data_IF_965853160639
#
_entry.id   IF_965853160639
#
_cell.length_a   1.000
_cell.length_b   1.000
_cell.length_c   1.000
_cell.angle_alpha   90.00
_cell.angle_beta   90.00
_cell.angle_gamma   90.00
#
_symmetry.space_group_name_H-M   'P 1'
#
loop_
_entity.id
_entity.type
_entity.pdbx_description
1 polymer ?
#
# COMPACT_ATOMS: atom_id res chain seq x y z
N UNK A 1 -7.51 34.35 -12.31
CA UNK A 1 -6.94 32.55 -12.80
C UNK A 1 -6.53 32.05 -11.11
N UNK A 2 -6.55 33.12 -10.18
CA UNK A 2 -5.92 32.36 -8.75
C UNK A 2 -7.03 31.54 -8.07
N UNK A 3 -8.48 31.71 -8.30
CA UNK A 3 -9.38 30.97 -7.39
C UNK A 3 -9.29 29.57 -8.39
N UNK A 4 -9.00 29.18 -9.70
CA UNK A 4 -8.81 28.02 -10.14
C UNK A 4 -8.08 27.22 -9.19
N UNK A 5 -6.80 27.83 -9.02
CA UNK A 5 -5.61 27.19 -8.40
C UNK A 5 -5.74 26.55 -6.77
N UNK A 6 -6.71 27.38 -6.25
CA UNK A 6 -7.12 26.92 -5.13
C UNK A 6 -8.24 26.04 -4.71
N UNK A 7 -9.18 25.66 -6.15
CA UNK A 7 -10.26 24.67 -6.00
C UNK A 7 -9.34 23.36 -6.21
N UNK A 8 -8.28 23.48 -7.04
CA UNK A 8 -7.49 22.48 -7.72
C UNK A 8 -6.65 21.63 -6.34
N UNK A 9 -6.17 22.79 -5.39
CA UNK A 9 -4.85 22.21 -4.29
C UNK A 9 -5.82 21.99 -3.25
N UNK A 10 -7.12 22.37 -2.88
CA UNK A 10 -7.99 21.91 -1.72
C UNK A 10 -8.41 20.33 -2.06
N UNK A 11 -8.31 20.07 -3.25
CA UNK A 11 -8.99 18.98 -4.00
C UNK A 11 -7.87 17.90 -3.86
N UNK A 12 -6.55 18.30 -4.53
CA UNK A 12 -5.21 17.67 -4.26
C UNK A 12 -5.10 16.77 -2.69
N UNK A 13 -5.02 17.90 -2.14
CA UNK A 13 -5.35 17.70 -0.13
C UNK A 13 -6.06 17.06 0.20
N UNK A 14 -7.39 16.93 -0.09
CA UNK A 14 -7.77 15.84 0.34
C UNK A 14 -8.28 14.69 -0.01
N UNK A 15 -7.51 14.47 -1.42
CA UNK A 15 -7.37 13.21 -1.80
C UNK A 15 -5.93 12.41 -1.24
N UNK A 16 -5.13 13.29 -1.12
CA UNK A 16 -3.94 12.72 -0.44
C UNK A 16 -3.92 12.29 1.07
N UNK A 17 -4.82 13.13 2.01
CA UNK A 17 -5.35 13.03 3.36
C UNK A 17 -6.24 11.41 3.31
N UNK A 18 -7.64 11.10 2.32
CA UNK A 18 -7.82 10.23 2.15
C UNK A 18 -7.27 8.97 1.81
N UNK A 19 -6.07 8.85 1.38
CA UNK A 19 -5.11 8.00 0.70
C UNK A 19 -3.97 7.78 1.78
N UNK A 20 -3.51 8.46 2.56
CA UNK A 20 -2.95 7.82 3.82
C UNK A 20 -3.36 7.29 4.41
N UNK A 21 -4.81 7.77 5.04
CA UNK A 21 -5.59 7.80 6.58
C UNK A 21 -6.23 5.86 5.32
N UNK A 22 -6.56 5.33 4.51
CA UNK A 22 -6.42 4.39 3.98
C UNK A 22 -5.45 3.49 4.02
N UNK A 23 -4.31 3.67 3.81
CA UNK A 23 -3.04 2.85 3.64
C UNK A 23 -2.88 2.78 5.50
N UNK A 24 -2.79 3.41 6.31
CA UNK A 24 -2.97 3.80 7.59
C UNK A 24 -3.94 2.28 8.28
N UNK A 25 -5.19 2.85 7.77
CA UNK A 25 -6.33 1.62 8.05
C UNK A 25 -6.20 0.46 7.92
N UNK A 26 -5.68 0.39 6.45
CA UNK A 26 -5.37 -1.04 5.76
C UNK A 26 -3.86 -1.82 6.46
N UNK A 27 -2.76 -0.75 7.20
CA UNK A 27 -1.94 -1.96 7.72
C UNK A 27 -2.42 -2.11 9.09
N UNK A 28 -3.14 -1.13 10.33
CA UNK A 28 -3.90 -1.57 11.24
C UNK A 28 -4.79 -2.71 11.20
N UNK A 29 -5.65 -2.92 9.87
CA UNK A 29 -6.29 -4.06 10.09
C UNK A 29 -5.57 -4.99 9.35
N UNK A 30 -4.47 -5.32 8.50
CA UNK A 30 -3.56 -6.40 8.44
C UNK A 30 -2.92 -6.73 9.35
N UNK A 31 -2.16 -6.09 10.54
CA UNK A 31 -2.07 -6.07 12.19
C UNK A 31 -2.56 -7.08 12.64
N UNK A 32 -3.82 -6.53 12.42
CA UNK A 32 -4.96 -6.95 13.24
C UNK A 32 -5.25 -8.64 12.55
N UNK A 33 -5.34 -9.04 11.63
CA UNK A 33 -5.37 -10.40 11.34
C UNK A 33 -4.44 -11.13 11.13
N UNK A 34 -3.40 -11.08 11.35
CA UNK A 34 -1.97 -11.56 11.54
C UNK A 34 -2.20 -11.89 13.13
N UNK A 35 -2.50 -10.55 13.95
CA UNK A 35 -2.77 -11.32 15.59
C UNK A 35 -4.05 -12.21 15.81
N UNK A 36 -4.86 -12.03 15.02
CA UNK A 36 -6.07 -13.07 15.57
C UNK A 36 -5.91 -14.47 14.88
N UNK A 37 -5.02 -14.30 13.86
CA UNK A 37 -5.45 -15.96 13.16
C UNK A 37 -4.21 -16.49 13.96
N UNK A 38 -2.94 -15.61 14.10
CA UNK A 38 -1.72 -16.17 15.51
C UNK A 38 -2.58 -16.64 16.69
N UNK A 39 -3.12 -16.05 16.84
CA UNK A 39 -3.87 -16.40 18.32
C UNK A 39 -5.27 -18.14 17.52
N UNK A 40 -5.46 -18.17 16.35
CA UNK A 40 -6.32 -19.17 16.23
C UNK A 40 -5.75 -20.39 15.97
N UNK A 41 -3.78 -20.35 15.70
CA UNK A 41 -3.03 -20.86 14.99
C UNK A 41 -3.46 -21.29 13.48
N UNK A 42 -4.17 -20.19 12.53
CA UNK A 42 -4.57 -20.10 11.40
C UNK A 42 -3.89 -19.63 10.17
N UNK A 43 -3.71 -20.14 8.97
CA UNK A 43 -2.80 -19.54 7.84
C UNK A 43 -3.82 -18.41 7.75
N UNK A 44 -3.01 -16.80 7.67
CA UNK A 44 -3.20 -15.62 7.63
C UNK A 44 -2.88 -15.16 5.96
N UNK A 45 -2.33 -15.53 5.32
CA UNK A 45 -2.31 -15.58 3.94
C UNK A 45 -3.16 -15.35 2.51
N UNK A 46 -4.27 -16.07 3.09
CA UNK A 46 -5.04 -15.34 2.07
C UNK A 46 -6.10 -13.65 2.58
N UNK A 47 -6.68 -14.18 3.74
CA UNK A 47 -7.08 -12.79 4.13
C UNK A 47 -5.97 -11.65 4.52
N UNK A 48 -5.01 -11.82 4.31
CA UNK A 48 -3.80 -10.55 4.03
C UNK A 48 -3.88 -10.39 2.49
N UNK A 49 -3.66 -11.14 1.74
CA UNK A 49 -4.01 -10.94 0.41
C UNK A 49 -4.92 -10.45 -0.27
N UNK A 50 -6.51 -10.77 0.07
CA UNK A 50 -7.47 -10.56 0.21
C UNK A 50 -7.58 -8.39 0.78
N UNK A 51 -7.01 -8.25 1.54
CA UNK A 51 -6.74 -6.82 2.03
C UNK A 51 -5.92 -6.01 1.13
N UNK A 52 -4.28 -7.09 1.15
CA UNK A 52 -3.88 -5.97 0.41
C UNK A 52 -4.55 -5.66 -1.65
N UNK A 53 -5.04 -6.51 -1.68
CA UNK A 53 -5.84 -6.30 -3.56
C UNK A 53 -6.93 -5.22 -2.99
N UNK A 54 -7.59 -4.93 -2.13
CA UNK A 54 -8.99 -4.32 -1.43
C UNK A 54 -7.92 -2.63 -1.43
N UNK A 55 -6.84 -2.95 -0.64
CA UNK A 55 -6.26 -1.50 -0.17
C UNK A 55 -5.88 -0.90 -1.78
N UNK A 56 -5.29 -1.14 -2.37
CA UNK A 56 -4.74 -1.24 -4.01
C UNK A 56 -6.28 -0.58 -5.05
N UNK A 57 -6.61 -1.53 -4.82
CA UNK A 57 -8.35 -0.68 -6.01
C UNK A 57 -8.72 0.45 -5.09
N UNK A 58 -8.66 0.55 -4.05
CA UNK A 58 -9.57 1.73 -2.76
C UNK A 58 -8.64 3.12 -3.38
N UNK A 59 -7.27 2.69 -2.97
CA UNK A 59 -6.62 3.78 -3.47
C UNK A 59 -5.97 3.96 -4.88
N UNK A 60 -6.48 3.41 -5.98
CA UNK A 60 -6.60 3.75 -7.53
C UNK A 60 -7.81 4.32 -7.75
N UNK A 61 -8.53 4.11 -7.15
CA UNK A 61 -10.10 4.54 -7.20
C UNK A 61 -10.12 5.74 -6.90
N UNK A 62 -9.39 6.47 -5.69
CA UNK A 62 -9.25 7.94 -4.94
C UNK A 62 -8.66 8.42 -5.90
N UNK A 63 -8.02 8.29 -7.40
CA UNK A 63 -7.22 8.85 -8.11
C UNK A 63 -7.99 9.19 -9.41
N UNK A 64 -9.02 8.15 -9.52
CA UNK A 64 -9.57 7.87 -11.15
C UNK A 64 -8.87 7.20 -11.97
N UNK A 65 -8.01 5.96 -11.29
CA UNK A 65 -7.16 5.29 -12.33
C UNK A 65 -8.07 3.73 -12.96
N UNK A 66 -7.49 3.24 -14.23
CA UNK A 66 -8.32 2.72 -14.51
C UNK A 66 -8.37 0.90 -13.44
N UNK A 67 -9.10 0.63 -13.73
CA UNK A 67 -9.10 -0.69 -13.00
C UNK A 67 -8.03 -1.76 -13.48
N UNK A 68 -8.36 -2.24 -14.38
CA UNK A 68 -7.00 -2.72 -15.07
C UNK A 68 -5.58 -2.12 -14.75
N UNK A 69 -5.11 -1.23 -14.48
CA UNK A 69 -4.31 -1.02 -14.30
C UNK A 69 -3.93 -1.18 -12.77
N UNK A 70 -5.01 -0.92 -11.88
CA UNK A 70 -4.78 -1.13 -10.44
C UNK A 70 -4.85 -2.37 -10.07
N UNK A 71 -5.36 -3.52 -10.99
CA UNK A 71 -5.12 -4.89 -10.94
C UNK A 71 -3.66 -5.39 -11.21
N UNK A 72 -3.19 -4.77 -12.10
CA UNK A 72 -1.53 -4.89 -12.60
C UNK A 72 -0.39 -4.61 -11.43
N UNK A 73 -1.17 -3.41 -10.65
CA UNK A 73 -0.33 -3.17 -9.83
C UNK A 73 -0.88 -3.94 -8.53
N UNK A 74 -1.87 -3.70 -8.48
CA UNK A 74 -2.25 -4.91 -6.99
C UNK A 74 -1.25 -6.40 -7.29
N UNK A 75 -1.46 -6.93 -8.22
CA UNK A 75 -0.95 -7.99 -8.63
C UNK A 75 0.46 -7.95 -8.40
N UNK A 76 1.47 -7.13 -8.56
CA UNK A 76 2.94 -6.95 -8.81
C UNK A 76 3.77 -6.20 -7.06
N UNK A 77 2.29 -5.92 -6.07
CA UNK A 77 2.08 -5.59 -4.98
C UNK A 77 2.53 -6.61 -4.25
N UNK A 78 1.09 -7.54 -4.57
CA UNK A 78 0.91 -8.61 -4.18
C UNK A 78 2.48 -9.94 -3.57
N UNK A 79 2.99 -9.86 -5.18
CA UNK A 79 4.00 -10.24 -5.43
C UNK A 79 5.40 -9.99 -4.66
N UNK A 80 5.32 -8.67 -4.70
CA UNK A 80 6.65 -7.87 -3.72
C UNK A 80 6.47 -7.98 -2.14
N UNK A 81 4.71 -8.00 -1.63
CA UNK A 81 4.66 -8.27 -0.29
C UNK A 81 4.85 -9.59 0.19
N UNK A 82 4.47 -10.74 -0.97
CA UNK A 82 5.02 -12.02 -0.24
C UNK A 82 6.10 -12.53 -0.14
N UNK A 83 7.29 -11.84 -1.22
CA UNK A 83 8.76 -12.08 -1.12
C UNK A 83 9.14 -11.28 0.11
N UNK A 84 9.03 -10.07 0.41
CA UNK A 84 9.20 -9.12 1.50
C UNK A 84 9.11 -9.62 2.98
N UNK A 85 7.43 -10.64 2.83
CA UNK A 85 6.80 -11.30 3.62
C UNK A 85 8.32 -12.52 4.10
N UNK A 86 7.62 -13.33 3.35
CA UNK A 86 9.29 -14.29 3.33
C UNK A 86 10.15 -14.37 3.77
N UNK A 87 11.14 -13.26 2.56
CA UNK A 87 12.84 -12.94 3.63
C UNK A 87 12.25 -11.67 4.56
N UNK A 88 12.06 -10.53 4.45
CA UNK A 88 11.59 -10.21 5.71
C UNK A 88 11.72 -10.40 6.61
N UNK A 89 10.99 -11.91 7.39
CA UNK A 89 10.42 -12.14 8.59
C UNK A 89 11.50 -12.43 8.71
N UNK A 90 12.67 -13.52 8.21
CA UNK A 90 13.55 -14.64 8.21
C UNK A 90 15.11 -13.35 8.60
N UNK A 91 14.78 -12.11 7.97
CA UNK A 91 16.10 -11.23 8.11
C UNK A 91 15.94 -10.94 9.37
N UNK A 92 14.69 -10.21 9.99
CA UNK A 92 14.18 -9.90 11.07
C UNK A 92 14.04 -10.96 12.29
N UNK A 93 13.80 -12.09 11.89
CA UNK A 93 14.24 -12.99 13.02
C UNK A 93 15.13 -13.78 13.54
N UNK A 94 16.61 -13.35 11.84
CA UNK A 94 17.49 -13.69 12.19
C UNK A 94 18.40 -12.20 13.21
N UNK A 95 17.74 -10.67 13.41
CA UNK A 95 18.22 -9.62 13.80
C UNK A 95 17.87 -9.79 15.22
N UNK A 96 16.63 -10.06 15.70
CA UNK A 96 15.83 -9.86 16.49
C UNK A 96 16.44 -11.71 17.48
N UNK A 97 16.24 -12.43 17.21
CA UNK A 97 16.71 -13.93 18.32
C UNK A 97 15.56 -14.23 18.54
N UNK A 98 15.16 -15.49 18.98
CA UNK A 98 14.26 -16.79 18.98
C UNK A 98 12.94 -16.53 20.18
N UNK A 99 13.34 -15.15 20.93
CA UNK A 99 12.23 -15.18 21.88
C UNK A 99 10.67 -14.57 21.76
N UNK A 100 10.97 -13.94 20.39
CA UNK A 100 9.37 -12.67 19.87
C UNK A 100 8.96 -13.11 18.44
N UNK A 101 8.80 -14.41 18.01
CA UNK A 101 8.07 -15.15 16.75
C UNK A 101 6.88 -13.98 16.46
N UNK A 102 6.21 -14.18 17.03
CA UNK A 102 4.88 -13.03 16.80
C UNK A 102 4.91 -11.73 16.62
N UNK A 103 5.89 -11.03 17.29
CA UNK A 103 5.87 -9.60 17.13
C UNK A 103 7.04 -8.86 15.75
N UNK A 104 7.88 -9.95 15.33
CA UNK A 104 8.71 -10.02 14.49
C UNK A 104 8.03 -9.73 12.97
N UNK A 105 6.40 -11.01 12.94
CA UNK A 105 5.61 -10.94 11.69
C UNK A 105 4.54 -9.67 11.89
N UNK A 106 4.57 -9.38 13.04
CA UNK A 106 2.99 -7.83 12.93
C UNK A 106 4.19 -6.79 12.61
N UNK A 107 5.41 -6.54 13.11
CA UNK A 107 6.50 -5.67 12.46
C UNK A 107 6.50 -5.70 11.07
N UNK A 108 7.10 -6.81 10.81
CA UNK A 108 7.15 -6.51 8.98
C UNK A 108 5.91 -6.64 8.36
N UNK A 109 5.01 -6.86 8.95
CA UNK A 109 4.26 -6.88 7.83
C UNK A 109 3.83 -5.17 7.81
N UNK A 110 3.25 -5.09 9.56
CA UNK A 110 3.23 -3.08 9.30
C UNK A 110 4.01 -2.27 8.05
N UNK A 111 5.63 -2.64 8.60
CA UNK A 111 6.19 -1.91 7.80
C UNK A 111 6.86 -2.40 5.87
N UNK A 112 6.09 -3.81 5.41
CA UNK A 112 5.96 -4.18 4.47
C UNK A 112 4.71 -2.80 3.69
N UNK A 113 3.27 -2.92 4.60
CA UNK A 113 2.39 -2.92 4.00
C UNK A 113 2.52 -1.15 4.01
N UNK A 114 3.81 -0.12 5.07
CA UNK A 114 3.17 1.16 4.64
C UNK A 114 4.82 1.42 3.34
N UNK A 115 5.40 0.77 3.22
CA UNK A 115 6.38 0.71 1.95
C UNK A 115 5.90 0.52 0.83
N UNK A 116 4.75 -0.63 0.86
CA UNK A 116 4.18 -0.56 -0.59
C UNK A 116 3.26 0.41 -0.31
N UNK A 117 2.60 1.16 0.54
CA UNK A 117 1.52 2.24 0.16
C UNK A 117 2.23 4.01 -0.14
N UNK A 118 3.67 3.44 0.24
CA UNK A 118 4.49 4.60 -0.30
C UNK A 118 4.99 4.95 -1.50
N UNK A 119 5.35 3.35 -1.93
CA UNK A 119 5.72 3.28 -3.43
C UNK A 119 4.30 3.14 -4.23
N UNK A 120 3.08 2.80 -3.95
CA UNK A 120 2.15 3.44 -4.39
C UNK A 120 1.60 4.15 -4.86
N UNK A 121 1.78 5.47 -3.93
CA UNK A 121 1.57 6.69 -3.94
C UNK A 121 2.87 7.25 -4.89
N UNK A 122 4.08 7.00 -4.57
CA UNK A 122 5.20 7.65 -5.42
C UNK A 122 5.42 6.99 -7.32
N UNK A 123 4.64 5.84 -7.17
CA UNK A 123 3.97 5.43 -8.55
C UNK A 123 2.72 6.29 -9.51
N UNK A 124 2.20 6.38 -8.73
CA UNK A 124 0.85 7.33 -8.85
C UNK A 124 1.65 8.62 -9.36
N UNK A 125 2.12 9.34 -8.57
CA UNK A 125 2.30 10.71 -8.59
C UNK A 125 3.35 10.98 -9.45
N UNK A 126 4.08 10.22 -10.07
CA UNK A 126 5.13 10.21 -11.10
C UNK A 126 4.66 9.64 -12.44
N UNK A 127 3.51 8.48 -12.68
CA UNK A 127 2.91 8.11 -14.15
C UNK A 127 1.97 9.68 -14.11
N UNK A 128 1.70 10.43 -13.12
CA UNK A 128 0.84 11.21 -13.17
C UNK A 128 1.36 12.62 -14.40
N UNK A 129 2.75 12.71 -13.15
CA UNK A 129 3.57 13.91 -14.05
C UNK A 129 4.36 13.86 -14.92
N UNK A 130 4.52 12.28 -15.95
CA UNK A 130 4.87 12.06 -16.89
C UNK A 130 3.62 12.43 -18.35
N UNK A 131 3.00 11.98 -17.64
CA UNK A 131 2.06 12.01 -19.03
C UNK A 131 1.82 13.61 -19.17
N UNK A 132 1.40 14.38 -17.86
CA UNK A 132 1.70 15.97 -18.18
C UNK A 132 2.68 16.83 -19.19
N UNK A 133 3.70 16.20 -18.97
CA UNK A 133 4.72 16.63 -19.50
C UNK A 133 5.00 15.93 -21.14
N UNK A 134 4.58 14.76 -21.52
CA UNK A 134 4.12 14.71 -22.49
C UNK A 134 2.85 15.62 -23.46
N UNK A 135 1.72 15.73 -22.83
CA UNK A 135 0.67 16.91 -23.21
C UNK A 135 1.60 18.18 -23.78
N UNK A 136 2.28 18.33 -23.16
CA UNK A 136 3.13 19.90 -23.06
C UNK A 136 4.23 19.66 -24.62
N UNK A 137 4.45 18.70 -24.64
CA UNK A 137 5.50 18.79 -25.66
C UNK A 137 4.52 18.47 -27.04
N UNK A 138 3.55 17.94 -27.09
CA UNK A 138 2.53 17.89 -28.10
C UNK A 138 1.90 18.69 -28.89
N UNK A 139 2.23 20.22 -28.60
CA UNK A 139 1.60 21.09 -28.97
C UNK A 139 2.32 22.42 -29.01
#
# INVERSE_FOLDING_TARGET
MHIFAVGKDNTMKATTIRTHLLVHLFALAHALVVLCFSLLNWSDEIPLTCLTILMIILVARTYDFPLDLSAVIALLFCFAGFFMGSEGGEILHSLMGTGWQPLSNIITTFCVTELLGWATYLIVTKIRANGTDADTEAK
#
